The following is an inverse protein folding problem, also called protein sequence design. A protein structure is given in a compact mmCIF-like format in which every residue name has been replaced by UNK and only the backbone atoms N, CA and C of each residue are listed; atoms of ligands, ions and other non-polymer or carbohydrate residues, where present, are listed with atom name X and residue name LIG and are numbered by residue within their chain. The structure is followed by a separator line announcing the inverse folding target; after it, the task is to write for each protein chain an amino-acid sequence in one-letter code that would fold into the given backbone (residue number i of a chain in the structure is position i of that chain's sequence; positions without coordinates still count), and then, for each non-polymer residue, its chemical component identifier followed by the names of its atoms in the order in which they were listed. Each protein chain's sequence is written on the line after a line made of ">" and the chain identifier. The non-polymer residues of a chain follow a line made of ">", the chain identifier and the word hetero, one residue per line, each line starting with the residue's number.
data_IF_477023895208
#
_entry.id   IF_477023895208
#
_cell.length_a   1.000
_cell.length_b   1.000
_cell.length_c   1.000
_cell.angle_alpha   90.00
_cell.angle_beta   90.00
_cell.angle_gamma   90.00
#
_symmetry.space_group_name_H-M   'P 1'
#
loop_
_entity.id
_entity.type
_entity.pdbx_description
1 polymer ?
#
# COMPACT_ATOMS: atom_id res chain seq x y z
N UNK A 1 29.35 18.02 9.36
CA UNK A 1 29.12 17.42 8.08
C UNK A 1 28.40 16.54 9.01
N UNK A 2 27.14 16.01 9.16
CA UNK A 2 26.05 14.98 10.32
C UNK A 2 25.83 14.36 9.03
N UNK A 3 26.15 13.27 8.83
CA UNK A 3 25.64 11.81 7.76
C UNK A 3 24.34 11.02 9.04
N UNK A 4 23.36 11.12 8.22
CA UNK A 4 22.01 10.94 8.42
C UNK A 4 21.55 9.34 8.11
N UNK A 5 21.38 8.51 8.85
CA UNK A 5 20.83 6.99 7.84
C UNK A 5 19.30 6.41 7.86
N UNK A 6 18.61 6.33 6.69
CA UNK A 6 17.46 6.30 6.56
C UNK A 6 17.74 4.60 6.40
N UNK A 7 16.55 4.14 6.88
CA UNK A 7 16.12 2.39 6.01
C UNK A 7 15.18 2.21 5.97
N UNK A 8 14.67 1.66 4.64
CA UNK A 8 13.77 1.19 4.31
C UNK A 8 13.64 0.23 3.25
N UNK A 9 12.31 -0.60 3.08
CA UNK A 9 12.21 -2.21 2.26
C UNK A 9 12.42 -1.91 0.54
N UNK A 10 13.52 -2.71 0.13
CA UNK A 10 13.82 -2.77 -1.22
C UNK A 10 12.97 -1.58 -1.86
N UNK A 11 11.52 -2.40 -2.24
CA UNK A 11 10.59 -1.75 -2.87
C UNK A 11 10.27 -0.03 -2.58
N UNK A 12 10.95 0.74 -1.65
CA UNK A 12 10.12 1.49 -1.24
C UNK A 12 10.63 2.98 -2.70
N UNK A 13 10.01 3.40 -3.02
CA UNK A 13 10.35 4.58 -4.01
C UNK A 13 10.98 5.68 -3.28
N UNK A 14 12.32 6.49 -4.12
CA UNK A 14 13.18 7.66 -3.65
C UNK A 14 13.03 8.24 -5.02
N UNK A 15 12.72 9.79 -4.82
CA UNK A 15 13.03 10.58 -5.67
C UNK A 15 14.04 11.45 -5.90
N UNK A 16 14.90 10.51 -7.37
CA UNK A 16 16.46 11.20 -7.57
C UNK A 16 16.42 12.54 -8.02
N UNK A 17 16.63 13.75 -7.88
CA UNK A 17 16.53 14.61 -8.84
C UNK A 17 17.34 15.12 -9.72
N UNK A 18 18.54 14.16 -10.41
CA UNK A 18 19.58 14.72 -11.31
C UNK A 18 18.85 13.86 -12.06
N UNK A 19 18.34 12.67 -12.23
CA UNK A 19 17.50 12.02 -12.93
C UNK A 19 16.38 12.27 -13.31
N UNK A 20 15.61 13.37 -12.60
CA UNK A 20 14.17 13.40 -12.37
C UNK A 20 13.07 12.32 -12.15
N UNK A 21 13.67 11.68 -11.47
CA UNK A 21 12.23 10.36 -11.72
C UNK A 21 12.36 9.35 -10.09
N UNK A 22 11.45 8.54 -10.34
CA UNK A 22 11.46 7.81 -8.73
C UNK A 22 12.45 6.67 -9.07
N UNK A 23 12.77 5.96 -8.35
CA UNK A 23 14.05 4.71 -8.54
C UNK A 23 13.79 4.32 -6.82
N UNK A 24 13.98 2.61 -7.05
CA UNK A 24 13.18 1.85 -5.50
C UNK A 24 14.72 2.14 -5.06
N UNK A 25 14.50 1.72 -3.58
CA UNK A 25 15.47 1.88 -2.68
C UNK A 25 17.05 0.68 -2.90
N UNK A 26 16.66 -0.02 -3.42
CA UNK A 26 17.46 -1.04 -4.30
C UNK A 26 18.61 -0.53 -5.48
N UNK A 27 17.35 0.47 -6.24
CA UNK A 27 18.16 0.87 -7.33
C UNK A 27 18.99 2.15 -7.06
N UNK A 28 19.30 2.93 -5.69
CA UNK A 28 19.83 4.04 -4.96
C UNK A 28 21.62 3.27 -5.45
N UNK A 29 22.24 5.12 -5.73
CA UNK A 29 23.33 4.37 -5.76
C UNK A 29 24.55 5.94 -5.28
N UNK A 30 25.69 5.49 -4.93
CA UNK A 30 26.50 6.72 -3.79
C UNK A 30 26.47 8.13 -4.98
N UNK A 31 25.98 9.00 -4.67
CA UNK A 31 26.50 10.50 -5.31
C UNK A 31 25.11 11.06 -5.87
N UNK A 32 24.12 9.98 -5.80
CA UNK A 32 23.03 10.22 -6.61
C UNK A 32 22.06 11.56 -5.64
N UNK A 33 21.34 12.59 -5.76
CA UNK A 33 20.73 13.47 -5.07
C UNK A 33 19.17 13.41 -4.82
N UNK A 34 19.13 13.31 -3.11
CA UNK A 34 17.52 12.85 -2.85
C UNK A 34 17.24 14.47 -2.64
N UNK A 35 15.56 14.71 -2.89
CA UNK A 35 15.09 15.82 -2.68
C UNK A 35 14.13 15.64 -0.93
N UNK A 36 14.95 16.94 -0.35
CA UNK A 36 13.91 16.73 1.13
C UNK A 36 12.82 17.59 1.24
N UNK A 37 11.98 17.53 2.44
CA UNK A 37 11.19 18.32 2.59
C UNK A 37 10.76 19.86 2.66
N UNK A 38 12.03 20.20 2.66
CA UNK A 38 12.14 22.37 2.64
C UNK A 38 12.29 22.11 0.76
N UNK A 39 12.53 21.57 -0.07
CA UNK A 39 13.12 21.31 -1.01
C UNK A 39 13.77 21.47 -1.50
N UNK A 40 15.09 21.16 -0.63
CA UNK A 40 16.52 21.38 -1.10
C UNK A 40 17.08 19.80 -1.29
N UNK A 41 18.39 19.69 -0.96
CA UNK A 41 18.63 18.52 -1.42
C UNK A 41 19.91 18.19 -0.51
N UNK A 42 19.90 16.49 -1.00
CA UNK A 42 20.78 15.86 0.29
C UNK A 42 21.72 14.58 -0.82
N UNK A 43 22.82 14.46 -0.95
CA UNK A 43 23.54 13.79 -1.67
C UNK A 43 23.11 11.86 -0.73
N UNK A 44 23.45 11.39 -1.54
CA UNK A 44 23.68 9.36 -0.89
C UNK A 44 24.92 9.49 -1.07
N UNK A 45 25.42 9.37 -0.12
CA UNK A 45 27.26 9.47 0.97
C UNK A 45 27.36 7.35 0.62
N UNK A 46 26.44 6.77 0.90
CA UNK A 46 26.09 5.25 0.93
C UNK A 46 24.96 4.33 1.07
N UNK A 47 25.48 3.19 0.07
CA UNK A 47 23.89 2.40 0.33
C UNK A 47 24.32 1.02 0.86
N UNK A 48 23.67 0.41 1.81
CA UNK A 48 24.15 -0.91 2.24
C UNK A 48 22.35 -1.24 2.29
N UNK A 49 22.42 -2.46 1.64
CA UNK A 49 21.37 -3.58 1.49
C UNK A 49 21.83 -4.78 2.47
N UNK A 50 20.87 -5.21 2.96
CA UNK A 50 20.90 -6.51 4.13
C UNK A 50 19.52 -6.75 3.95
N UNK A 51 19.36 -8.05 4.40
CA UNK A 51 17.87 -8.93 4.51
C UNK A 51 17.95 -9.29 6.11
N UNK A 52 16.52 -8.48 6.38
CA UNK A 52 16.41 -8.45 8.04
C UNK A 52 14.72 -9.02 8.37
N UNK A 53 14.11 -9.81 8.79
CA UNK A 53 13.21 -9.44 9.43
C UNK A 53 12.68 -8.84 10.33
N UNK A 54 12.12 -7.40 9.77
CA UNK A 54 11.76 -5.88 11.26
C UNK A 54 10.33 -5.57 10.81
N UNK A 55 9.40 -5.54 11.79
CA UNK A 55 8.69 -4.83 12.11
C UNK A 55 8.51 -3.38 11.36
N UNK A 56 7.64 -2.95 10.04
CA UNK A 56 8.09 -1.92 9.29
C UNK A 56 7.01 -1.32 9.17
N UNK A 57 6.43 0.15 9.66
CA UNK A 57 5.49 0.73 10.09
C UNK A 57 5.04 2.27 9.14
N UNK A 58 4.17 2.08 8.22
CA UNK A 58 3.85 2.53 6.71
C UNK A 58 2.54 3.80 7.30
N UNK A 59 2.67 5.03 7.27
CA UNK A 59 1.99 6.06 6.78
C UNK A 59 1.23 6.21 5.79
N UNK A 60 -0.07 6.15 5.61
CA UNK A 60 -1.02 6.50 4.58
C UNK A 60 -1.53 7.55 4.58
N UNK A 61 -0.60 8.71 3.98
CA UNK A 61 -1.54 9.67 3.51
C UNK A 61 -2.40 9.97 2.28
N UNK A 62 -3.65 10.00 2.59
CA UNK A 62 -5.55 9.89 2.12
C UNK A 62 -5.19 10.88 0.36
N UNK A 63 -4.37 12.10 0.28
CA UNK A 63 -4.43 12.44 -0.84
C UNK A 63 -3.60 12.37 -2.14
N UNK A 64 -2.15 13.03 -1.56
CA UNK A 64 -1.00 13.10 -2.56
C UNK A 64 -0.60 11.44 -2.63
N UNK A 65 -0.75 10.71 -1.59
CA UNK A 65 -0.12 9.38 -1.37
C UNK A 65 1.38 9.77 -1.57
N UNK A 66 1.89 10.91 -0.91
CA UNK A 66 3.22 11.29 -1.14
C UNK A 66 3.49 11.90 0.55
N UNK A 67 4.50 11.39 1.02
CA UNK A 67 4.76 12.32 2.22
C UNK A 67 5.92 12.45 3.06
N UNK A 68 6.22 12.98 3.63
CA UNK A 68 8.01 13.55 4.38
C UNK A 68 7.77 12.42 5.56
N UNK A 69 9.15 11.17 5.29
CA UNK A 69 9.43 10.57 6.35
C UNK A 69 10.76 10.94 7.15
N UNK A 70 11.02 11.18 8.33
CA UNK A 70 12.40 11.65 9.12
C UNK A 70 13.68 11.01 9.20
N UNK A 71 14.31 10.66 8.08
CA UNK A 71 15.69 10.16 8.29
C UNK A 71 16.13 11.26 9.69
N UNK A 72 16.68 11.02 11.07
CA UNK A 72 16.76 12.22 11.55
C UNK A 72 16.42 12.95 11.98
N UNK A 73 16.71 14.48 11.32
CA UNK A 73 16.18 15.62 11.82
C UNK A 73 15.38 16.21 9.92
N UNK A 74 16.16 14.97 9.26
CA UNK A 74 16.05 15.32 7.21
C UNK A 74 14.47 15.32 7.37
N UNK A 75 13.36 15.54 6.76
CA UNK A 75 12.39 14.93 6.17
C UNK A 75 12.48 14.93 4.85
N UNK A 76 12.31 13.46 4.13
CA UNK A 76 12.26 12.95 2.98
C UNK A 76 10.59 12.41 2.28
N UNK A 77 10.87 12.39 1.10
CA UNK A 77 9.28 12.65 0.16
C UNK A 77 9.74 10.87 -0.38
N UNK A 78 8.64 10.16 0.70
CA UNK A 78 8.70 9.05 0.20
C UNK A 78 6.88 8.99 -0.37
N UNK A 79 6.61 7.87 -1.09
CA UNK A 79 5.53 7.57 -1.56
C UNK A 79 5.09 5.65 -1.65
N UNK A 80 3.18 6.09 -0.89
CA UNK A 80 2.49 4.99 -0.95
C UNK A 80 1.56 3.88 -1.79
N UNK A 81 1.79 3.44 -2.65
CA UNK A 81 1.07 2.57 -3.47
C UNK A 81 0.87 1.24 -3.03
N UNK A 82 -0.25 0.41 -3.78
CA UNK A 82 -0.42 -1.30 -3.33
C UNK A 82 -1.60 -1.17 -2.05
N UNK A 83 -2.44 -0.20 -2.19
CA UNK A 83 -4.08 -0.08 -1.38
C UNK A 83 -4.95 -1.29 -1.82
N UNK A 84 -5.36 -1.78 -1.09
CA UNK A 84 -6.50 -3.11 -1.20
C UNK A 84 -7.74 -2.15 -1.23
N UNK A 85 -8.53 -2.20 -2.25
CA UNK A 85 -9.71 -1.55 -2.22
C UNK A 85 -10.96 -2.40 -2.19
N UNK A 86 -12.47 -2.16 -0.71
CA UNK A 86 -13.45 -3.45 -1.23
C UNK A 86 -14.33 -2.66 -2.50
N UNK A 87 -14.81 -3.12 -3.38
CA UNK A 87 -16.17 -2.66 -3.71
C UNK A 87 -17.08 -3.68 -3.97
N UNK A 88 -18.29 -3.09 -3.68
CA UNK A 88 -19.57 -3.59 -3.81
C UNK A 88 -19.33 -4.51 -5.04
N UNK A 89 -20.03 -5.57 -4.95
CA UNK A 89 -20.36 -6.51 -5.86
C UNK A 89 -21.68 -6.21 -6.97
N UNK A 90 -22.37 -5.83 -5.87
CA UNK A 90 -23.81 -5.57 -6.69
C UNK A 90 -24.64 -6.88 -6.94
N UNK A 91 -24.01 -7.77 -6.87
CA UNK A 91 -24.93 -9.15 -6.40
C UNK A 91 -25.41 -9.29 -5.17
N UNK A 92 -25.00 -9.29 -4.57
CA UNK A 92 -25.59 -9.38 -3.13
C UNK A 92 -26.41 -7.89 -2.64
N UNK A 93 -27.57 -7.83 -1.90
CA UNK A 93 -27.78 -7.00 -1.59
C UNK A 93 -27.71 -6.78 0.26
N UNK A 94 -28.48 -5.90 0.54
CA UNK A 94 -28.33 -5.33 1.78
C UNK A 94 -28.98 -6.50 3.21
N UNK A 95 -29.48 -7.34 2.58
CA UNK A 95 -30.23 -8.72 3.62
C UNK A 95 -29.72 -9.52 2.69
N UNK A 96 -29.64 -11.00 3.32
CA UNK A 96 -30.00 -11.97 2.99
C UNK A 96 -31.14 -12.38 2.05
N UNK A 97 -31.36 -13.14 0.69
CA UNK A 97 -32.26 -13.57 0.10
C UNK A 97 -32.26 -14.96 -0.60
N UNK A 98 -33.19 -15.34 -0.43
CA UNK A 98 -33.38 -16.98 -0.84
C UNK A 98 -33.51 -16.66 -2.74
N UNK A 99 -32.68 -17.99 -2.61
CA UNK A 99 -32.63 -18.24 -4.07
C UNK A 99 -33.02 -19.88 -4.67
N UNK A 100 -33.02 -20.12 -5.93
CA UNK A 100 -33.45 -21.20 -6.16
C UNK A 100 -32.71 -22.04 -5.45
N UNK A 101 -30.66 -21.77 -5.55
CA UNK A 101 -29.98 -22.47 -5.51
C UNK A 101 -29.68 -22.84 -3.86
N UNK A 102 -30.45 -21.52 -2.91
CA UNK A 102 -30.28 -21.47 -1.41
C UNK A 102 -30.30 -20.11 -0.97
N UNK A 103 -29.63 -19.68 0.03
CA UNK A 103 -29.85 -18.49 0.57
C UNK A 103 -28.50 -17.47 0.16
N UNK A 104 -28.74 -16.50 -0.80
CA UNK A 104 -27.25 -15.49 -1.22
C UNK A 104 -27.23 -14.79 0.71
N UNK A 105 -26.05 -14.59 0.70
CA UNK A 105 -25.42 -13.95 1.76
C UNK A 105 -25.79 -12.61 1.43
N UNK A 106 -25.80 -11.56 2.73
CA UNK A 106 -26.07 -10.27 2.37
C UNK A 106 -24.78 -9.68 1.93
N UNK A 107 -24.37 -8.68 1.50
CA UNK A 107 -23.02 -7.78 1.62
C UNK A 107 -22.86 -7.40 2.47
N UNK A 108 -21.60 -7.46 2.84
CA UNK A 108 -20.88 -6.88 3.90
C UNK A 108 -21.56 -5.32 4.36
N UNK A 109 -21.53 -4.89 5.57
CA UNK A 109 -21.76 -3.67 6.26
C UNK A 109 -20.31 -2.54 5.83
N UNK A 110 -19.16 -3.48 6.70
CA UNK A 110 -17.96 -2.43 6.14
C UNK A 110 -17.43 -3.85 5.24
N UNK A 111 -17.23 -3.86 4.13
CA UNK A 111 -16.20 -4.44 3.23
C UNK A 111 -15.33 -4.11 3.37
N UNK A 112 -14.97 -2.71 3.68
CA UNK A 112 -13.26 -2.50 3.65
C UNK A 112 -13.14 -2.35 4.96
N UNK A 113 -13.25 -2.37 6.28
CA UNK A 113 -13.11 -3.21 7.55
C UNK A 113 -13.07 -4.49 7.58
N UNK A 114 -13.35 -5.50 6.43
CA UNK A 114 -13.27 -6.46 6.41
C UNK A 114 -11.81 -7.03 5.94
N UNK A 115 -12.06 -5.92 4.71
CA UNK A 115 -10.47 -6.57 3.99
C UNK A 115 -9.05 -5.82 4.52
N UNK A 116 -9.14 -4.69 5.37
CA UNK A 116 -7.89 -4.51 5.90
C UNK A 116 -7.88 -5.53 7.20
N UNK A 117 -8.90 -6.39 7.57
CA UNK A 117 -8.40 -6.93 8.80
C UNK A 117 -8.53 -8.56 8.09
N UNK A 118 -7.98 -8.89 6.95
CA UNK A 118 -8.71 -9.84 6.13
C UNK A 118 -6.98 -10.68 5.79
N UNK A 119 -6.71 -12.04 6.22
CA UNK A 119 -5.89 -13.11 6.09
C UNK A 119 -6.29 -13.73 4.88
N UNK A 120 -4.81 -13.67 4.29
CA UNK A 120 -4.61 -14.45 3.00
C UNK A 120 -4.83 -15.99 3.02
N UNK A 121 -5.91 -16.41 2.36
CA UNK A 121 -6.21 -18.25 2.69
C UNK A 121 -4.75 -18.93 1.95
N UNK A 122 -3.81 -19.02 1.39
CA UNK A 122 -2.59 -19.34 1.07
C UNK A 122 -1.84 -18.28 -0.02
N UNK A 123 -0.76 -18.32 0.01
CA UNK A 123 0.46 -17.94 -0.66
C UNK A 123 0.03 -17.32 -2.38
N UNK A 124 0.09 -18.80 -2.92
CA UNK A 124 -0.50 -18.86 -4.10
C UNK A 124 -2.21 -18.48 -4.54
N UNK A 125 -2.55 -17.94 -4.03
CA UNK A 125 -4.03 -17.33 -4.31
C UNK A 125 -4.52 -16.04 -3.37
N UNK A 126 -4.95 -14.62 -4.44
CA UNK A 126 -4.80 -13.62 -4.30
C UNK A 126 -6.82 -13.48 -2.94
N UNK A 127 -7.16 -14.43 -2.54
CA UNK A 127 -8.12 -14.91 -1.87
C UNK A 127 -8.18 -14.48 -0.58
N UNK A 128 -8.97 -13.74 0.10
CA UNK A 128 -9.12 -13.41 1.51
C UNK A 128 -9.89 -14.01 2.36
N UNK A 129 -9.40 -14.07 3.90
CA UNK A 129 -10.99 -14.36 4.32
C UNK A 129 -11.26 -12.89 5.43
N UNK A 130 -11.86 -12.23 6.07
CA UNK A 130 -12.26 -11.19 6.88
C UNK A 130 -13.17 -11.49 7.80
N UNK A 131 -13.30 -10.46 8.31
CA UNK A 131 -14.59 -10.40 10.05
C UNK A 131 -14.87 -9.07 9.36
N UNK A 132 -15.83 -9.16 8.98
CA UNK A 132 -16.51 -7.26 9.43
C UNK A 132 -16.88 -7.07 10.04
N UNK A 133 -16.39 -5.98 11.05
CA UNK A 133 -15.74 -5.40 11.89
C UNK A 133 -17.25 -4.41 12.36
N UNK A 134 -18.48 -4.55 11.99
CA UNK A 134 -19.83 -3.93 12.47
C UNK A 134 -20.47 -4.49 12.95
N UNK A 135 -20.72 -6.07 12.42
CA UNK A 135 -21.72 -7.07 12.41
C UNK A 135 -20.79 -8.59 13.21
N UNK A 136 -19.50 -8.67 12.75
CA UNK A 136 -18.90 -9.86 12.93
C UNK A 136 -19.37 -10.57 12.31
N UNK A 137 -19.77 -10.75 10.97
CA UNK A 137 -19.94 -11.91 9.64
C UNK A 137 -18.74 -11.97 8.94
N UNK A 138 -17.91 -13.06 8.96
CA UNK A 138 -17.28 -13.75 8.06
C UNK A 138 -17.59 -13.16 6.60
N UNK A 139 -16.47 -12.87 5.93
CA UNK A 139 -16.25 -12.59 4.60
C UNK A 139 -15.06 -13.06 3.68
N UNK A 140 -15.69 -13.52 2.82
CA UNK A 140 -14.57 -13.89 1.70
C UNK A 140 -14.32 -13.17 0.72
N UNK A 141 -13.45 -12.82 0.51
CA UNK A 141 -12.99 -11.63 -0.36
C UNK A 141 -12.24 -12.15 -1.40
N UNK A 142 -12.60 -12.05 -2.64
CA UNK A 142 -11.86 -12.15 -4.24
C UNK A 142 -11.35 -11.00 -4.75
N UNK A 143 -10.14 -10.97 -4.90
CA UNK A 143 -9.18 -10.18 -5.80
C UNK A 143 -10.20 -10.26 -7.24
N UNK A 144 -10.48 -9.02 -7.86
CA UNK A 144 -10.91 -9.61 -9.20
C UNK A 144 -10.31 -8.29 -10.34
N UNK A 145 -9.24 -7.41 -9.77
CA UNK A 145 -8.87 -6.36 -10.75
C UNK A 145 -8.21 -5.75 -10.23
N UNK A 146 -7.22 -4.96 -10.88
CA UNK A 146 -6.45 -3.53 -10.53
C UNK A 146 -6.97 -2.35 -10.88
N UNK A 147 -6.69 -1.31 -10.48
CA UNK A 147 -7.04 0.42 -11.00
C UNK A 147 -5.45 0.97 -10.80
N UNK A 148 -5.66 1.84 -11.66
CA UNK A 148 -4.58 2.95 -11.56
C UNK A 148 -4.71 3.44 -10.13
N UNK A 149 -3.96 4.02 -9.27
CA UNK A 149 -3.36 4.91 -8.18
C UNK A 149 -4.33 6.35 -8.29
N UNK A 150 -3.99 6.91 -9.20
CA UNK A 150 -4.29 7.78 -9.37
C UNK A 150 -3.83 9.00 -9.62
N UNK A 151 -1.75 8.69 -8.66
CA UNK A 151 -1.18 9.29 -8.29
C UNK A 151 -0.47 9.18 -9.41
N UNK A 152 0.68 10.34 -9.81
CA UNK A 152 1.46 10.55 -10.88
C UNK A 152 2.47 9.52 -11.13
N UNK A 153 2.35 8.42 -10.20
CA UNK A 153 3.57 7.11 -10.36
C UNK A 153 2.95 6.00 -12.00
N UNK A 154 3.80 5.98 -13.19
CA UNK A 154 3.15 5.55 -14.19
C UNK A 154 2.55 4.04 -14.05
N UNK A 155 3.29 3.42 -12.96
CA UNK A 155 3.09 1.98 -12.28
C UNK A 155 1.98 1.47 -11.23
N UNK A 156 1.70 2.43 -10.46
CA UNK A 156 1.19 2.71 -8.80
C UNK A 156 -0.13 1.88 -9.45
N UNK A 157 -0.76 1.23 -8.73
CA UNK A 157 -1.95 -0.05 -8.61
C UNK A 157 -2.53 0.04 -7.69
N UNK A 158 -3.50 -0.14 -7.39
CA UNK A 158 -4.78 -0.04 -6.16
C UNK A 158 -5.23 -2.05 -6.56
N UNK A 159 -5.26 -3.09 -5.71
CA UNK A 159 -6.07 -4.22 -5.99
C UNK A 159 -7.47 -3.64 -5.73
N UNK A 160 -8.34 -4.46 -6.23
CA UNK A 160 -9.81 -4.14 -6.17
C UNK A 160 -10.35 -6.03 -5.65
N UNK A 161 -10.81 -6.01 -4.22
CA UNK A 161 -11.60 -6.96 -4.22
C UNK A 161 -13.06 -7.06 -3.60
N UNK A 162 -13.65 -7.95 -3.72
CA UNK A 162 -15.02 -8.01 -3.42
C UNK A 162 -15.50 -9.01 -2.64
N UNK A 163 -16.93 -9.11 -1.86
CA UNK A 163 -16.94 -10.10 -1.09
C UNK A 163 -18.87 -10.65 -1.04
#
# INVERSE_FOLDING_TARGET
>A
DATETLTATAGHPFWVESLREWRTADELEPGQWLRTGSGTRVQIEAVTAWTQQAAVYNLTVDTAHTYYVAAGATPVLVHNCDQRIYQAGGKHGAQARGSSRGENSAEPRNGQGALDNSVQIKPTSPRRVGVDPTNGDAVILDRTGVVRCGCTKPDGTNEIYHG
#
